data_IF_210736103800
#
_entry.id   IF_210736103800
#
_cell.length_a   1.000
_cell.length_b   1.000
_cell.length_c   1.000
_cell.angle_alpha   90.00
_cell.angle_beta   90.00
_cell.angle_gamma   90.00
#
_symmetry.space_group_name_H-M   'P 1'
#
loop_
_entity.id
_entity.type
_entity.pdbx_description
1 polymer ?
#
# COMPACT_ATOMS: atom_id res chain seq x y z
N UNK A 1 4.44 12.97 -10.63
CA UNK A 1 3.32 13.66 -10.84
C UNK A 1 2.83 13.17 -9.10
N UNK A 2 2.31 14.00 -8.37
CA UNK A 2 1.33 13.69 -7.63
C UNK A 2 0.24 12.84 -7.71
N UNK A 3 0.24 11.54 -6.89
CA UNK A 3 -1.39 11.02 -7.15
C UNK A 3 -2.11 11.73 -6.92
N UNK A 4 -3.28 11.87 -8.20
CA UNK A 4 -4.69 12.54 -8.54
C UNK A 4 -5.48 11.96 -7.65
N UNK A 5 -5.19 10.74 -7.08
CA UNK A 5 -6.48 9.94 -6.65
C UNK A 5 -6.26 9.60 -4.67
N UNK A 6 -7.16 9.57 -4.15
CA UNK A 6 -7.50 8.97 -2.88
C UNK A 6 -7.81 7.89 -3.17
N UNK A 7 -7.18 6.96 -1.92
CA UNK A 7 -6.02 7.39 -1.46
C UNK A 7 -4.66 7.90 -1.80
N UNK A 8 -3.93 8.82 -1.36
CA UNK A 8 -2.88 9.26 -2.22
C UNK A 8 -1.65 8.53 -1.75
N UNK A 9 -1.61 7.76 -0.51
CA UNK A 9 -0.64 6.95 -0.16
C UNK A 9 -1.23 6.34 0.68
N UNK A 10 -0.71 4.18 1.05
CA UNK A 10 -1.39 3.35 1.47
C UNK A 10 -0.04 2.70 1.77
N UNK A 11 -0.42 1.94 3.11
CA UNK A 11 0.88 1.05 3.91
C UNK A 11 0.57 0.30 4.34
N UNK A 12 1.51 -1.22 4.31
CA UNK A 12 1.15 -1.79 5.64
C UNK A 12 -0.53 -2.72 5.35
N UNK A 13 -0.67 -2.44 4.20
CA UNK A 13 -1.92 -3.23 3.84
C UNK A 13 -2.01 -4.85 4.17
N UNK A 14 -3.16 -5.21 4.48
CA UNK A 14 -3.25 -6.64 5.43
C UNK A 14 -4.76 -7.30 4.78
N UNK A 15 -5.28 -8.15 4.32
CA UNK A 15 -6.14 -8.48 4.13
C UNK A 15 -6.97 -9.03 5.29
N UNK A 16 -8.24 -8.99 5.50
CA UNK A 16 -8.82 -9.57 6.64
C UNK A 16 -9.11 -10.80 6.98
N UNK A 17 -9.28 -11.83 7.53
CA UNK A 17 -9.35 -12.87 7.88
C UNK A 17 -10.74 -12.62 7.66
N UNK A 18 -11.66 -13.97 6.77
CA UNK A 18 -13.12 -13.85 6.89
C UNK A 18 -13.57 -13.31 5.93
N UNK A 19 -13.33 -12.03 5.39
CA UNK A 19 -13.84 -11.25 4.85
C UNK A 19 -13.35 -10.81 3.02
N UNK A 20 -13.59 -11.71 2.30
CA UNK A 20 -13.11 -12.16 1.07
C UNK A 20 -12.49 -11.03 0.11
N UNK A 21 -12.96 -9.57 0.66
CA UNK A 21 -12.45 -8.75 -0.77
C UNK A 21 -11.95 -7.49 0.37
N UNK A 22 -11.84 -7.70 1.60
CA UNK A 22 -12.06 -6.08 2.59
C UNK A 22 -10.30 -6.37 2.94
N UNK A 23 -9.80 -5.39 3.53
CA UNK A 23 -8.65 -4.87 3.49
C UNK A 23 -8.50 -3.84 5.03
N UNK A 24 -7.31 -3.88 5.36
CA UNK A 24 -6.70 -2.82 6.69
C UNK A 24 -5.94 -2.50 6.06
N UNK A 25 -5.34 -1.33 6.03
CA UNK A 25 -4.56 -0.43 6.06
C UNK A 25 -3.71 0.89 6.41
N UNK A 26 -2.85 1.37 6.56
CA UNK A 26 -2.63 3.24 6.93
C UNK A 26 -2.82 3.67 5.85
N UNK A 27 -3.51 5.03 5.63
CA UNK A 27 -3.22 5.94 4.31
C UNK A 27 -2.71 7.33 5.63
N UNK A 28 -1.86 7.82 4.08
CA UNK A 28 -0.65 8.44 4.45
C UNK A 28 -0.74 9.89 3.44
N UNK A 29 0.23 11.06 4.09
CA UNK A 29 0.24 12.44 2.71
C UNK A 29 0.99 11.47 1.88
N UNK A 30 1.16 12.00 1.10
CA UNK A 30 1.83 11.84 -0.62
C UNK A 30 3.74 11.74 -0.70
N UNK A 31 4.01 13.20 -0.07
CA UNK A 31 5.74 13.27 -0.16
C UNK A 31 5.91 13.82 2.12
N UNK A 32 6.70 13.57 2.06
CA UNK A 32 8.54 13.99 3.15
C UNK A 32 7.68 13.37 4.28
N UNK A 33 7.02 12.48 4.61
CA UNK A 33 6.37 11.88 5.85
C UNK A 33 6.89 10.56 6.30
N UNK A 34 6.36 10.04 7.43
CA UNK A 34 7.17 9.29 8.18
C UNK A 34 5.96 8.19 7.70
N UNK A 35 6.04 6.72 7.71
CA UNK A 35 5.03 6.04 7.15
C UNK A 35 3.98 5.37 7.86
N UNK A 36 3.34 6.32 8.74
CA UNK A 36 2.55 6.40 9.91
C UNK A 36 1.06 6.89 9.34
N UNK A 37 0.11 6.83 10.11
CA UNK A 37 -1.53 7.90 9.06
C UNK A 37 -2.66 7.49 9.89
N UNK A 38 -3.70 6.96 9.25
CA UNK A 38 -4.90 7.11 9.89
C UNK A 38 -5.26 5.47 9.32
N UNK A 39 -5.61 5.01 10.23
CA UNK A 39 -6.09 3.07 10.14
C UNK A 39 -7.34 2.99 9.24
N UNK A 40 -7.63 2.68 7.96
CA UNK A 40 -8.63 2.38 7.57
C UNK A 40 -8.58 0.80 6.64
N UNK A 41 -9.93 0.63 7.44
CA UNK A 41 -10.72 -0.41 6.40
C UNK A 41 -11.40 -0.21 4.97
N UNK A 42 -10.41 -1.01 4.34
CA UNK A 42 -11.01 -0.91 2.76
C UNK A 42 -11.86 -1.97 2.01
N UNK A 43 -12.66 -1.63 1.13
CA UNK A 43 -12.75 -3.05 -0.20
C UNK A 43 -13.21 -2.35 -1.31
N UNK A 44 -12.41 -3.38 -1.75
CA UNK A 44 -12.03 -2.80 -3.57
C UNK A 44 -13.15 -3.34 -4.50
N UNK A 45 -13.58 -4.55 -3.91
CA UNK A 45 -15.15 -4.62 -4.17
C UNK A 45 -15.88 -4.02 -4.49
N UNK A 46 -16.05 -2.85 -3.49
CA UNK A 46 -16.87 -1.72 -3.44
C UNK A 46 -16.59 -0.56 -4.83
N UNK A 47 -15.20 -0.45 -4.21
CA UNK A 47 -14.57 1.26 -5.53
C UNK A 47 -13.10 0.75 -5.17
N UNK A 48 -11.94 0.62 -6.28
CA UNK A 48 -11.14 0.59 -6.78
C UNK A 48 -10.36 1.89 -6.20
N UNK A 49 -11.13 3.34 -5.67
CA UNK A 49 -10.75 4.50 -5.79
C UNK A 49 -11.83 5.40 -4.99
N UNK A 50 -11.40 6.37 -4.45
CA UNK A 50 -11.85 7.57 -4.18
C UNK A 50 -12.49 6.73 -2.40
N UNK A 51 -13.19 7.43 -1.92
CA UNK A 51 -14.07 7.32 -0.88
C UNK A 51 -15.35 5.92 -0.57
N UNK A 52 -15.70 5.72 -2.14
CA UNK A 52 -16.39 4.93 -2.18
C UNK A 52 -16.20 3.38 -1.99
N UNK A 53 -14.79 3.16 -1.98
CA UNK A 53 -13.87 1.90 -1.54
C UNK A 53 -13.84 2.08 0.04
N UNK A 54 -13.70 3.00 0.74
CA UNK A 54 -13.57 3.07 2.54
C UNK A 54 -14.63 2.78 2.48
N UNK A 55 -14.22 1.88 4.02
CA UNK A 55 -15.71 0.97 4.72
C UNK A 55 -15.45 2.06 5.67
N UNK A 56 -14.45 2.13 6.76
CA UNK A 56 -14.12 3.07 7.93
C UNK A 56 -12.71 3.42 8.36
N UNK A 57 -12.87 4.69 9.00
CA UNK A 57 -11.53 4.93 9.55
C UNK A 57 -11.64 4.26 11.11
N UNK A 58 -10.99 3.89 11.89
CA UNK A 58 -10.75 3.40 13.35
C UNK A 58 -9.47 4.21 13.93
N UNK A 59 -9.92 5.09 15.19
CA UNK A 59 -10.94 5.36 15.39
C UNK A 59 -11.79 5.93 14.81
N UNK A 60 -13.20 6.04 14.66
CA UNK A 60 -14.01 7.16 13.77
C UNK A 60 -14.79 6.66 12.98
N UNK A 61 -15.66 5.51 13.46
CA UNK A 61 -17.54 4.82 12.57
C UNK A 61 -17.92 5.49 11.94
N UNK A 62 -17.97 6.49 12.31
CA UNK A 62 -19.42 7.50 12.18
C UNK A 62 -18.60 8.60 11.27
N UNK A 63 -17.33 8.98 11.37
CA UNK A 63 -16.87 10.20 10.72
C UNK A 63 -17.02 9.47 8.80
N UNK A 64 -17.69 10.95 8.39
CA UNK A 64 -17.61 10.81 6.88
C UNK A 64 -16.28 10.80 6.20
N UNK A 65 -15.98 9.23 5.19
CA UNK A 65 -14.54 9.41 4.91
C UNK A 65 -14.17 10.86 3.35
N UNK A 66 -13.49 12.24 4.00
CA UNK A 66 -13.41 12.84 3.14
C UNK A 66 -12.04 12.78 2.17
N UNK A 67 -12.56 12.65 0.87
CA UNK A 67 -11.37 12.20 -0.16
C UNK A 67 -10.39 14.00 0.22
N UNK A 68 -9.49 13.74 0.67
CA UNK A 68 -8.19 14.86 0.75
C UNK A 68 -6.94 14.66 0.19
N UNK A 69 -6.58 14.98 -0.83
CA UNK A 69 -4.82 14.85 -1.69
C UNK A 69 -4.09 15.81 -1.63
N UNK A 70 -3.78 15.68 0.00
CA UNK A 70 -2.27 16.51 0.41
C UNK A 70 -1.45 15.88 0.58
N UNK A 71 -0.06 16.29 0.88
CA UNK A 71 1.11 15.92 1.27
C UNK A 71 1.50 15.74 2.50
N UNK A 72 0.92 16.76 3.23
CA UNK A 72 0.79 17.15 5.26
C UNK A 72 -0.31 16.09 5.43
N UNK A 73 -1.32 15.03 4.78
CA UNK A 73 -2.36 14.76 5.48
C UNK A 73 -2.54 14.33 6.78
N UNK A 74 -1.54 14.10 7.21
CA UNK A 74 -1.28 13.36 8.54
C UNK A 74 -0.62 14.07 10.17
N UNK A 75 -0.15 15.03 9.01
CA UNK A 75 0.88 16.02 10.05
C UNK A 75 -0.29 16.64 11.40
N UNK A 76 0.18 16.35 12.21
CA UNK A 76 -0.52 16.89 13.75
C UNK A 76 -1.83 16.15 13.96
N UNK A 77 -2.03 15.30 13.34
CA UNK A 77 -3.34 14.37 13.07
C UNK A 77 -3.52 13.25 14.40
N UNK A 78 -3.41 12.92 14.97
CA UNK A 78 -3.68 11.62 16.12
C UNK A 78 -5.15 11.00 16.09
N UNK A 79 -4.64 9.80 16.89
CA UNK A 79 -3.88 8.88 16.98
C UNK A 79 -3.00 8.42 15.60
N UNK A 80 -1.93 8.10 15.31
CA UNK A 80 -1.03 7.66 14.35
C UNK A 80 -0.88 6.31 14.65
N UNK A 81 -0.65 5.51 13.34
CA UNK A 81 -0.80 3.91 12.96
C UNK A 81 0.22 3.26 12.40
N UNK A 82 0.75 2.28 12.65
CA UNK A 82 1.35 1.01 11.39
C UNK A 82 1.10 0.08 12.06
N UNK A 83 1.45 -0.78 11.18
CA UNK A 83 1.70 -1.89 11.00
C UNK A 83 0.95 -2.68 11.82
N UNK A 84 -0.72 -2.14 11.30
CA UNK A 84 -1.89 -3.48 11.93
C UNK A 84 -1.49 -4.73 11.15
N UNK A 85 -2.41 -5.50 11.67
CA UNK A 85 -2.36 -6.98 12.05
C UNK A 85 -3.47 -7.66 12.55
N UNK A 86 -4.31 -8.11 11.34
CA UNK A 86 -5.92 -8.26 11.61
C UNK A 86 -5.89 -9.59 12.06
N UNK A 87 -6.25 -9.61 13.68
CA UNK A 87 -6.98 -11.14 14.22
C UNK A 87 -8.20 -11.59 13.50
N UNK A 88 -8.43 -11.02 13.91
CA UNK A 88 -9.95 -11.04 12.38
C UNK A 88 -10.09 -9.84 11.58
N UNK A 89 -11.52 -10.07 11.38
CA UNK A 89 -12.73 -9.45 10.55
C UNK A 89 -12.88 -7.86 11.47
N UNK A 90 -12.68 -7.54 12.77
CA UNK A 90 -13.34 -6.82 13.34
C UNK A 90 -11.72 -6.03 14.41
N UNK A 91 -11.31 -7.00 14.86
CA UNK A 91 -10.18 -7.02 15.63
C UNK A 91 -8.19 -7.02 14.80
N UNK A 92 -7.96 -5.62 15.82
CA UNK A 92 -6.39 -5.80 14.95
C UNK A 92 -5.52 -5.26 16.04
N UNK A 93 -4.14 -6.16 16.21
CA UNK A 93 -3.03 -5.59 16.62
C UNK A 93 -2.29 -4.42 15.78
N UNK A 94 -2.18 -2.95 16.83
CA UNK A 94 -1.60 -2.27 15.47
C UNK A 94 -0.53 -1.88 16.45
N UNK A 95 0.47 -0.97 15.76
CA UNK A 95 1.54 0.07 16.83
C UNK A 95 0.54 1.28 16.54
N UNK A 96 1.08 2.10 17.66
CA UNK A 96 -0.02 3.03 17.77
C UNK A 96 0.75 4.00 18.37
N UNK A 97 0.49 5.79 18.37
CA UNK A 97 0.68 6.68 18.92
C UNK A 97 -0.22 7.59 19.08
N UNK A 98 -0.51 7.66 20.40
CA UNK A 98 -2.29 8.66 20.37
C UNK A 98 -1.69 10.28 20.69
N UNK A 99 -0.73 10.84 20.86
CA UNK A 99 -0.53 12.09 20.95
C UNK A 99 1.11 12.34 20.36
N UNK A 100 1.10 13.14 20.27
CA UNK A 100 2.72 13.93 19.64
C UNK A 100 4.12 13.17 19.82
N UNK A 101 3.91 13.51 21.68
CA UNK A 101 4.98 12.92 22.43
C UNK A 101 5.15 11.67 22.33
N UNK A 102 4.35 10.23 22.79
CA UNK A 102 4.31 9.13 23.04
C UNK A 102 5.49 8.85 21.92
N UNK A 103 5.50 7.35 21.99
CA UNK A 103 6.23 6.58 21.86
C UNK A 103 5.16 5.54 21.26
N UNK A 104 5.86 4.92 19.93
CA UNK A 104 5.11 3.59 19.67
C UNK A 104 4.71 2.65 20.67
N UNK A 105 3.35 2.55 20.92
CA UNK A 105 2.94 1.42 21.70
C UNK A 105 2.39 -0.01 20.88
N UNK A 106 1.46 -0.74 21.65
CA UNK A 106 0.95 -2.08 21.10
C UNK A 106 -0.14 -1.70 21.70
N UNK A 107 -1.42 -1.63 20.71
CA UNK A 107 -2.60 -1.76 20.98
C UNK A 107 -3.64 -2.69 20.31
N UNK A 108 -4.74 -3.47 20.92
CA UNK A 108 -5.77 -3.59 19.99
C UNK A 108 -6.81 -2.64 19.99
N UNK A 109 -6.97 -2.51 18.55
CA UNK A 109 -8.35 -2.01 17.57
C UNK A 109 -8.88 -2.54 17.36
N UNK A 110 -10.72 -1.87 17.20
CA UNK A 110 -11.28 -2.90 16.94
C UNK A 110 -12.39 -1.86 15.65
N UNK A 111 -13.36 -1.99 14.67
CA UNK A 111 -14.27 -1.87 14.62
C UNK A 111 -15.46 -0.98 15.16
N UNK A 112 -15.23 -0.74 16.39
CA UNK A 112 -16.69 -0.31 17.14
C UNK A 112 -15.51 1.12 17.66
N UNK A 113 -14.47 1.25 17.35
CA UNK A 113 -13.59 2.41 17.86
C UNK A 113 -12.75 2.36 19.51
N UNK A 114 -12.86 0.85 19.69
CA UNK A 114 -12.11 0.94 21.03
C UNK A 114 -10.62 0.95 20.79
N UNK A 115 -10.25 1.51 21.29
CA UNK A 115 -8.43 1.47 21.27
C UNK A 115 -7.81 0.89 22.74
N UNK A 116 -7.35 -0.22 22.76
CA UNK A 116 -7.03 -0.81 24.14
C UNK A 116 -5.00 -0.68 24.12
N UNK A 117 -4.68 0.12 25.43
CA UNK A 117 -3.43 -0.53 25.38
C UNK A 117 -2.82 -1.90 25.61
N UNK A 118 -2.04 -2.39 25.03
CA UNK A 118 -1.71 -3.48 25.38
C UNK A 118 -0.08 -3.94 26.30
N UNK A 119 0.49 -2.78 25.82
CA UNK A 119 2.29 -2.67 25.69
C UNK A 119 2.36 -1.60 25.46
N UNK A 120 2.71 -0.79 26.46
CA UNK A 120 3.39 0.91 26.39
C UNK A 120 4.54 0.87 27.89
N UNK A 121 5.44 1.36 27.27
CA UNK A 121 6.51 1.57 28.37
C UNK A 121 7.71 2.74 28.34
N UNK A 122 8.09 3.60 29.21
CA UNK A 122 8.62 4.26 28.86
C UNK A 122 10.08 4.47 28.62
N UNK A 123 10.72 5.33 27.40
CA UNK A 123 11.68 5.32 27.03
C UNK A 123 11.83 4.02 26.21
N UNK A 124 10.97 3.58 25.84
CA UNK A 124 11.06 1.89 24.49
C UNK A 124 9.75 2.52 23.66
N UNK A 125 10.26 2.22 22.28
CA UNK A 125 9.09 2.23 21.34
C UNK A 125 8.90 1.34 20.44
N UNK A 126 7.42 0.05 20.61
CA UNK A 126 7.35 -0.76 19.92
C UNK A 126 6.70 -0.83 19.11
N UNK A 127 6.92 -1.42 17.54
CA UNK A 127 6.38 -2.07 16.44
C UNK A 127 5.78 -3.15 15.93
N UNK A 128 5.77 -3.27 15.33
CA UNK A 128 5.03 -4.57 14.17
C UNK A 128 4.84 -5.61 14.92
N UNK A 129 3.82 -5.77 15.94
CA UNK A 129 3.13 -6.50 16.66
C UNK A 129 2.17 -7.77 15.50
N UNK A 130 2.59 -8.50 15.96
CA UNK A 130 2.80 -10.40 15.40
C UNK A 130 1.96 -10.94 16.40
N UNK A 131 0.45 -11.81 15.95
CA UNK A 131 -0.16 -12.27 17.01
C UNK A 131 0.49 -13.68 16.42
N UNK A 132 0.97 -14.47 17.90
CA UNK A 132 1.90 -16.01 17.72
C UNK A 132 0.16 -16.96 17.99
N UNK A 133 -0.23 -17.42 17.21
CA UNK A 133 -1.33 -18.31 16.35
C UNK A 133 -1.06 -19.05 15.71
N UNK A 134 -1.53 -20.49 15.42
CA UNK A 134 -1.96 -20.94 14.42
C UNK A 134 -2.46 -20.80 13.45
N UNK A 135 -1.78 -20.72 12.24
CA UNK A 135 -2.31 -20.62 11.32
C UNK A 135 -2.75 -21.62 10.18
N UNK A 136 -3.35 -21.79 8.94
CA UNK A 136 -3.74 -22.48 8.09
C UNK A 136 -2.17 -22.35 6.96
N UNK A 137 -1.71 -23.71 7.37
CA UNK A 137 -0.38 -23.77 6.25
C UNK A 137 -0.65 -23.24 4.81
N UNK A 138 -0.04 -22.69 4.31
CA UNK A 138 0.10 -22.05 2.69
C UNK A 138 0.11 -23.26 2.10
N UNK A 139 -0.69 -23.41 1.14
CA UNK A 139 -0.71 -24.43 -0.06
C UNK A 139 0.91 -24.49 -1.05
N UNK A 140 1.21 -25.28 -0.71
CA UNK A 140 2.96 -25.95 -1.34
C UNK A 140 2.76 -25.24 -3.26
N UNK A 141 3.40 -24.39 -3.25
CA UNK A 141 3.39 -24.04 -4.63
C UNK A 141 4.84 -24.40 -5.28
N UNK A 142 4.00 -25.63 -6.31
CA UNK A 142 5.55 -26.23 -7.05
C UNK A 142 6.05 -25.08 -7.66
N UNK A 143 7.93 -25.29 -7.37
CA UNK A 143 9.04 -24.53 -8.60
C UNK A 143 8.44 -24.56 -9.80
N UNK A 144 7.76 -23.97 -10.48
CA UNK A 144 7.68 -23.37 -12.15
C UNK A 144 8.76 -23.26 -13.04
N UNK A 145 9.64 -22.86 -12.24
CA UNK A 145 11.02 -21.86 -12.96
C UNK A 145 11.76 -23.06 -13.68
N UNK A 146 12.20 -22.96 -15.45
CA UNK A 146 12.49 -23.76 -15.94
C UNK A 146 13.83 -22.78 -16.41
N UNK A 147 15.11 -22.97 -15.95
CA UNK A 147 16.33 -22.87 -15.65
C UNK A 147 16.86 -22.52 -17.19
N UNK A 148 16.72 -23.51 -17.75
CA UNK A 148 17.27 -24.18 -19.08
C UNK A 148 16.03 -23.62 -20.13
N UNK A 149 15.11 -22.97 -19.95
CA UNK A 149 13.88 -22.38 -21.08
C UNK A 149 14.78 -20.59 -21.14
N UNK A 150 14.70 -20.97 -22.68
CA UNK A 150 14.69 -19.69 -23.48
C UNK A 150 13.66 -18.74 -23.73
N UNK A 151 12.78 -19.31 -23.72
CA UNK A 151 11.90 -18.63 -24.00
C UNK A 151 10.44 -18.26 -22.51
N UNK A 152 10.21 -16.68 -22.53
CA UNK A 152 9.24 -16.32 -21.69
C UNK A 152 7.93 -16.24 -22.21
N UNK A 153 6.83 -16.50 -21.64
CA UNK A 153 5.22 -16.13 -21.84
C UNK A 153 4.38 -15.22 -21.20
N UNK A 154 4.63 -13.99 -22.00
CA UNK A 154 3.83 -12.90 -21.67
C UNK A 154 2.00 -12.85 -21.89
N UNK A 155 1.23 -12.62 -21.01
CA UNK A 155 0.30 -13.00 -20.96
C UNK A 155 -0.85 -11.62 -20.70
N UNK A 156 -1.67 -11.15 -21.58
CA UNK A 156 -1.97 -9.74 -21.83
C UNK A 156 -3.45 -10.15 -21.77
N UNK A 157 -4.53 -10.13 -20.75
CA UNK A 157 -5.97 -10.51 -20.76
C UNK A 157 -6.81 -9.63 -21.79
N UNK A 158 -6.47 -7.90 -22.24
CA UNK A 158 -6.96 -7.45 -22.77
C UNK A 158 -6.12 -6.53 -22.68
N UNK A 159 -5.68 -5.81 -23.91
CA UNK A 159 -4.84 -4.57 -24.26
C UNK A 159 -6.23 -3.19 -23.76
N UNK A 160 -7.15 -3.60 -24.75
CA UNK A 160 -8.16 -2.21 -24.62
C UNK A 160 -8.47 -2.04 -23.53
N UNK A 161 -8.74 -3.26 -22.42
CA UNK A 161 -8.82 -2.75 -20.75
C UNK A 161 -7.84 -1.80 -19.98
N UNK A 162 -8.95 -0.83 -19.52
CA UNK A 162 -8.23 0.43 -18.50
C UNK A 162 -7.90 1.51 -19.13
N UNK A 163 -8.08 2.49 -18.30
CA UNK A 163 -7.88 4.06 -18.42
C UNK A 163 -7.12 4.54 -19.74
N UNK A 164 -5.91 3.66 -19.96
CA UNK A 164 -5.06 4.68 -21.16
C UNK A 164 -5.30 4.55 -22.50
N UNK A 165 -6.31 3.14 -22.84
CA UNK A 165 -6.40 3.07 -24.33
C UNK A 165 -8.11 3.13 -24.54
N UNK A 166 -8.77 3.75 -23.09
CA UNK A 166 -10.32 4.08 -23.21
C UNK A 166 -11.00 4.87 -24.39
N UNK A 167 -11.87 4.00 -25.21
CA UNK A 167 -12.34 4.68 -26.39
C UNK A 167 -11.48 4.68 -27.76
N UNK A 168 -10.48 3.96 -27.51
CA UNK A 168 -9.83 3.29 -28.92
C UNK A 168 -10.62 2.28 -29.82
N UNK A 169 -10.74 2.25 -30.99
CA UNK A 169 -11.51 1.25 -31.04
C UNK A 169 -10.14 -0.21 -31.43
N UNK A 170 -11.07 -1.19 -31.09
CA UNK A 170 -10.43 -2.43 -31.36
C UNK A 170 -9.93 -2.75 -32.70
N UNK A 171 -8.13 -3.27 -32.19
CA UNK A 171 -7.56 -3.24 -33.37
C UNK A 171 -6.66 -2.07 -34.56
N UNK A 172 -6.61 -1.06 -33.54
CA UNK A 172 -6.17 0.01 -33.71
C UNK A 172 -4.31 -0.22 -33.41
N UNK A 173 -4.48 -0.94 -32.18
CA UNK A 173 -3.02 -1.14 -31.65
C UNK A 173 -2.51 -2.43 -32.74
N UNK A 174 -1.47 -2.39 -33.21
CA UNK A 174 -0.76 -2.71 -33.95
C UNK A 174 0.31 -3.95 -33.76
N UNK A 175 1.19 -3.37 -32.86
CA UNK A 175 2.59 -4.14 -32.08
C UNK A 175 2.07 -3.40 -30.88
N UNK A 176 3.26 -4.29 -30.42
CA UNK A 176 3.21 -4.18 -28.47
C UNK A 176 5.18 -3.89 -28.22
N UNK A 177 4.99 -2.99 -27.63
CA UNK A 177 6.81 -2.91 -27.52
C UNK A 177 7.22 -3.26 -26.06
N UNK A 178 7.96 -4.61 -26.06
CA UNK A 178 8.26 -5.01 -24.64
C UNK A 178 9.58 -4.34 -24.26
N UNK A 179 9.85 -3.99 -22.78
CA UNK A 179 11.08 -3.11 -22.47
C UNK A 179 11.02 -3.65 -20.96
N UNK A 180 12.41 -4.03 -20.88
CA UNK A 180 13.25 -4.15 -19.62
C UNK A 180 13.43 -2.86 -18.36
N UNK A 181 13.09 -2.96 -17.48
CA UNK A 181 13.14 -2.05 -16.18
C UNK A 181 15.17 -2.46 -16.34
N UNK A 182 16.03 -1.27 -16.02
CA UNK A 182 17.43 -1.47 -16.07
C UNK A 182 17.37 -0.98 -14.07
N UNK A 183 18.80 -1.20 -13.76
CA UNK A 183 18.89 -0.45 -12.39
C UNK A 183 19.11 0.30 -12.77
N UNK A 184 18.62 1.33 -11.78
CA UNK A 184 19.31 2.60 -12.30
C UNK A 184 19.97 3.10 -10.80
N UNK A 185 21.34 2.73 -11.40
CA UNK A 185 22.65 3.86 -9.82
C UNK A 185 22.99 4.88 -10.23
N UNK A 186 23.28 5.59 -9.27
CA UNK A 186 23.85 6.90 -8.62
C UNK A 186 25.03 7.13 -9.56
N UNK A 187 24.93 8.14 -10.59
CA UNK A 187 26.24 8.51 -10.99
C UNK A 187 26.35 9.78 -10.39
N UNK A 188 27.68 9.32 -9.55
CA UNK A 188 28.43 10.08 -9.33
C UNK A 188 29.19 10.91 -10.25
N UNK A 189 28.62 12.28 -10.30
CA UNK A 189 29.51 13.05 -11.14
C UNK A 189 30.43 13.74 -10.26
N UNK A 190 31.91 14.54 -10.71
CA UNK A 190 33.01 15.19 -10.21
C UNK A 190 32.50 16.25 -9.67
N UNK A 191 31.10 16.47 -9.89
CA UNK A 191 30.82 17.78 -9.07
C UNK A 191 30.43 17.55 -7.33
N UNK A 192 30.42 16.42 -7.50
CA UNK A 192 28.93 15.88 -6.41
C UNK A 192 27.72 16.06 -6.39
N UNK A 193 27.30 16.71 -7.59
CA UNK A 193 25.81 16.41 -8.03
C UNK A 193 25.41 15.10 -7.95
N UNK A 194 24.62 14.47 -6.80
CA UNK A 194 23.64 13.36 -7.10
C UNK A 194 22.50 12.97 -8.06
N UNK A 195 23.20 13.00 -9.24
CA UNK A 195 22.35 12.75 -10.56
C UNK A 195 21.52 11.15 -10.06
N UNK A 196 20.81 11.18 -9.45
CA UNK A 196 19.93 9.95 -8.79
C UNK A 196 19.20 10.11 -9.84
N UNK A 197 18.29 9.19 -10.16
CA UNK A 197 16.93 8.38 -10.97
C UNK A 197 16.14 9.42 -9.79
N UNK A 198 15.43 10.14 -9.55
CA UNK A 198 14.24 11.07 -9.18
C UNK A 198 13.04 9.80 -9.80
N UNK A 199 11.86 10.08 -8.36
CA UNK A 199 11.52 8.70 -8.90
C UNK A 199 10.10 9.58 -10.09
N UNK A 200 9.78 8.34 -10.94
CA UNK A 200 9.01 8.62 -12.25
C UNK A 200 10.04 8.63 -12.86
N UNK A 201 11.36 8.96 -13.26
CA UNK A 201 12.51 8.31 -14.35
C UNK A 201 12.67 6.79 -14.15
N UNK A 202 12.18 5.87 -14.70
CA UNK A 202 12.28 4.54 -15.05
C UNK A 202 13.77 4.52 -16.24
N UNK A 203 14.43 4.19 -16.10
CA UNK A 203 15.36 3.89 -17.36
C UNK A 203 14.71 2.09 -17.89
N UNK A 204 13.98 2.29 -19.04
CA UNK A 204 13.84 1.27 -19.72
C UNK A 204 14.61 1.22 -21.01
N UNK A 205 14.70 -0.20 -21.46
CA UNK A 205 16.02 -0.58 -22.63
C UNK A 205 14.41 -1.72 -23.33
N UNK A 206 14.31 -1.24 -24.38
CA UNK A 206 13.61 -1.86 -25.45
C UNK A 206 14.55 -2.88 -25.96
N UNK A 207 13.61 -3.78 -25.08
CA UNK A 207 13.75 -5.20 -25.80
C UNK A 207 13.19 -5.39 -27.08
N UNK A 208 12.24 -5.29 -27.94
CA UNK A 208 11.73 -5.57 -29.27
C UNK A 208 10.41 -5.34 -29.30
N UNK A 209 10.12 -5.45 -30.36
CA UNK A 209 8.52 -5.06 -30.46
C UNK A 209 8.01 -6.64 -31.50
N UNK A 210 6.58 -6.84 -30.56
CA UNK A 210 5.98 -8.42 -31.23
C UNK A 210 4.46 -7.52 -31.95
#
# INVERSE_FOLDING_TARGET
GSGSMFPNSTFDIQPLPGHGSAFVGIISGHHGIARSGRLIVFDPAKARKGAAGMVQEIPYRNRPIVEEIKDELVNGVWPQFIKPTPLNDKYFLVAAKLDPQDLWGIYLVDVFDNVTCLRKVEGEGYISPVAVRKTQTPPAIPDRVKLNDKEATVFIQDIYEGEGLRGIPRGTVKSLRLHAYEYAYVKTTSDHNWHGIQSGWDIKRMLGTV
#
